data_IF_109215658365
#
_entry.id   IF_109215658365
#
_cell.length_a   1.000
_cell.length_b   1.000
_cell.length_c   1.000
_cell.angle_alpha   90.00
_cell.angle_beta   90.00
_cell.angle_gamma   90.00
#
_symmetry.space_group_name_H-M   'P 1'
#
loop_
_entity.id
_entity.type
_entity.pdbx_description
1 polymer ?
#
# COMPACT_ATOMS: atom_id res chain seq x y z
N UNK A 1 -9.71 -41.75 39.72
CA UNK A 1 -9.38 -40.47 38.75
C UNK A 1 -8.35 -41.35 37.71
N UNK A 2 -8.61 -41.57 36.47
CA UNK A 2 -7.81 -42.55 35.60
C UNK A 2 -7.17 -41.13 34.83
N UNK A 3 -5.77 -41.76 35.04
CA UNK A 3 -4.92 -40.57 33.97
C UNK A 3 -4.92 -40.88 32.93
N UNK A 4 -5.27 -41.83 32.40
CA UNK A 4 -5.70 -41.62 30.52
C UNK A 4 -6.42 -40.28 30.13
N UNK A 5 -7.50 -40.06 30.75
CA UNK A 5 -8.60 -38.89 30.41
C UNK A 5 -7.75 -37.58 29.90
N UNK A 6 -6.81 -37.62 30.69
CA UNK A 6 -5.73 -35.96 30.79
C UNK A 6 -4.74 -36.15 29.99
N UNK A 7 -4.51 -37.65 29.06
CA UNK A 7 -3.64 -37.50 27.52
C UNK A 7 -4.20 -37.78 26.54
N UNK A 8 -5.47 -38.10 26.55
CA UNK A 8 -6.01 -37.76 25.44
C UNK A 8 -6.86 -36.20 25.06
N UNK A 9 -7.05 -35.67 26.00
CA UNK A 9 -7.24 -33.86 26.27
C UNK A 9 -6.35 -33.28 25.70
N UNK A 10 -5.02 -33.75 26.59
CA UNK A 10 -4.03 -32.81 25.79
C UNK A 10 -3.53 -33.10 24.40
N UNK A 11 -3.54 -34.16 23.77
CA UNK A 11 -3.63 -34.61 22.42
C UNK A 11 -4.67 -33.86 21.86
N UNK A 12 -5.26 -34.13 22.26
CA UNK A 12 -7.10 -33.36 20.97
C UNK A 12 -6.75 -31.50 20.99
N UNK A 13 -6.34 -30.91 22.26
CA UNK A 13 -5.83 -29.86 22.34
C UNK A 13 -5.03 -29.34 21.83
N UNK A 14 -3.90 -29.92 21.75
CA UNK A 14 -2.37 -29.46 20.91
C UNK A 14 -2.70 -29.97 19.31
N UNK A 15 -3.29 -30.92 18.95
CA UNK A 15 -3.78 -31.22 17.90
C UNK A 15 -4.69 -30.35 17.16
N UNK A 16 -5.60 -29.65 17.77
CA UNK A 16 -6.50 -28.49 17.26
C UNK A 16 -5.75 -27.60 16.99
N UNK A 17 -4.50 -27.02 17.97
CA UNK A 17 -3.52 -25.95 18.19
C UNK A 17 -3.14 -26.17 17.02
N UNK A 18 -2.39 -27.24 16.59
CA UNK A 18 -1.91 -27.26 15.32
C UNK A 18 -2.45 -27.15 14.43
N UNK A 19 -3.66 -27.17 14.26
CA UNK A 19 -4.36 -27.51 12.88
C UNK A 19 -4.72 -25.40 13.08
N UNK A 20 -4.70 -24.84 13.49
CA UNK A 20 -5.51 -23.57 14.30
C UNK A 20 -4.41 -22.44 13.66
N UNK A 21 -2.86 -22.92 14.27
CA UNK A 21 -2.08 -22.06 13.50
C UNK A 21 -1.52 -21.98 12.21
N UNK A 22 -1.64 -22.51 11.30
CA UNK A 22 -1.35 -22.69 9.43
C UNK A 22 -2.69 -22.16 8.88
N UNK A 23 -3.76 -22.66 9.59
CA UNK A 23 -5.25 -22.18 9.45
C UNK A 23 -5.39 -20.21 9.16
N UNK A 24 -4.84 -19.97 10.84
CA UNK A 24 -4.79 -18.82 10.74
C UNK A 24 -3.97 -18.02 10.50
N UNK A 25 -2.95 -18.26 10.08
CA UNK A 25 -1.73 -17.62 9.12
C UNK A 25 -2.07 -17.43 8.26
N UNK A 26 -2.34 -18.30 7.23
CA UNK A 26 -3.35 -18.60 5.67
C UNK A 26 -4.55 -16.96 5.67
N UNK A 27 -5.20 -17.33 6.68
CA UNK A 27 -6.39 -16.08 7.14
C UNK A 27 -5.95 -14.68 6.97
N UNK A 28 -4.76 -14.39 7.76
CA UNK A 28 -3.89 -13.17 7.83
C UNK A 28 -3.25 -12.52 6.97
N UNK A 29 -2.50 -13.90 5.88
CA UNK A 29 -2.23 -13.42 4.72
C UNK A 29 -3.43 -12.59 3.87
N UNK A 30 -3.94 -13.76 3.36
CA UNK A 30 -5.37 -13.40 2.61
C UNK A 30 -5.84 -11.80 2.90
N UNK A 31 -5.85 -11.63 4.20
CA UNK A 31 -6.22 -10.53 4.54
C UNK A 31 -5.45 -9.23 4.48
N UNK A 32 -4.27 -9.42 4.74
CA UNK A 32 -3.07 -8.49 4.30
C UNK A 32 -2.99 -8.40 2.59
N UNK A 33 -3.63 -9.12 1.93
CA UNK A 33 -3.52 -8.91 0.87
C UNK A 33 -4.13 -8.17 0.60
N UNK A 34 -5.73 -8.51 0.95
CA UNK A 34 -7.14 -7.84 0.50
C UNK A 34 -6.58 -6.34 0.60
N UNK A 35 -5.95 -6.03 2.51
CA UNK A 35 -6.06 -4.73 2.49
C UNK A 35 -4.62 -3.88 1.48
N UNK A 36 -3.32 -4.59 1.12
CA UNK A 36 -2.81 -4.52 0.18
C UNK A 36 -3.59 -4.01 -1.19
N UNK A 37 -4.30 -4.61 -1.39
CA UNK A 37 -4.52 -4.56 -2.81
C UNK A 37 -5.67 -3.01 -2.99
N UNK A 38 -6.23 -3.30 -1.96
CA UNK A 38 -7.45 -1.94 -1.72
C UNK A 38 -6.36 -0.57 -1.46
N UNK A 39 -5.70 -0.79 -0.86
CA UNK A 39 -4.52 0.26 -0.37
C UNK A 39 -3.66 0.90 -1.96
N UNK A 40 -3.74 0.18 -2.53
CA UNK A 40 -2.78 -0.11 -4.11
C UNK A 40 -3.72 1.01 -5.38
N UNK A 41 -5.42 0.55 -5.06
CA UNK A 41 -6.25 0.92 -5.24
C UNK A 41 -6.44 2.61 -5.55
N UNK A 42 -6.36 2.75 -3.80
CA UNK A 42 -6.91 4.06 -3.47
C UNK A 42 -5.71 5.20 -3.69
N UNK A 43 -4.65 5.03 -3.95
CA UNK A 43 -3.09 5.31 -3.99
C UNK A 43 -2.99 5.85 -5.38
N UNK A 44 -3.87 4.95 -6.24
CA UNK A 44 -3.70 4.99 -7.91
C UNK A 44 -4.97 6.22 -7.97
N UNK A 45 -5.92 6.30 -7.02
CA UNK A 45 -7.33 7.02 -7.77
C UNK A 45 -6.69 8.24 -7.49
N UNK A 46 -6.12 8.79 -6.21
CA UNK A 46 -5.22 9.78 -5.25
C UNK A 46 -4.12 10.59 -6.33
N UNK A 47 -3.40 9.06 -6.90
CA UNK A 47 -2.24 10.47 -7.57
C UNK A 47 -2.54 10.41 -9.10
N UNK A 48 -3.49 10.10 -9.66
CA UNK A 48 -4.64 10.39 -10.75
C UNK A 48 -5.01 11.65 -10.81
N UNK A 49 -5.72 11.82 -9.52
CA UNK A 49 -6.49 13.43 -9.47
C UNK A 49 -5.60 13.94 -9.40
N UNK A 50 -4.38 13.89 -8.49
CA UNK A 50 -3.38 14.96 -8.34
C UNK A 50 -2.88 15.03 -9.90
N UNK A 51 -2.23 14.17 -10.27
CA UNK A 51 -1.64 14.30 -11.83
C UNK A 51 -2.64 14.87 -12.81
N UNK A 52 -3.82 15.19 -12.98
CA UNK A 52 -4.90 15.89 -13.68
C UNK A 52 -4.93 16.91 -13.08
N UNK A 53 -5.12 17.66 -12.07
CA UNK A 53 -5.10 18.97 -11.12
C UNK A 53 -3.91 19.46 -11.50
N UNK A 54 -2.72 18.82 -11.66
CA UNK A 54 -1.71 19.38 -12.05
C UNK A 54 -1.63 20.13 -13.68
N UNK A 55 -1.78 18.97 -14.74
CA UNK A 55 -1.95 19.29 -15.54
C UNK A 55 -2.54 20.44 -15.94
N UNK A 56 -4.29 20.26 -15.21
CA UNK A 56 -5.10 21.24 -15.33
C UNK A 56 -4.90 22.94 -15.02
N UNK A 57 -4.51 22.80 -13.96
CA UNK A 57 -4.16 24.44 -13.26
C UNK A 57 -2.52 24.53 -12.73
N UNK A 58 -1.39 24.09 -13.00
CA UNK A 58 -0.44 24.54 -13.32
C UNK A 58 0.59 23.27 -12.13
N UNK A 59 1.71 22.84 -13.12
CA UNK A 59 2.66 22.61 -11.74
C UNK A 59 2.99 22.68 -10.32
N UNK A 60 2.72 24.02 -9.99
CA UNK A 60 3.07 24.53 -8.69
C UNK A 60 1.47 24.48 -7.61
N UNK A 61 0.23 24.38 -8.58
CA UNK A 61 -1.01 23.52 -7.97
C UNK A 61 -0.79 22.14 -7.89
N UNK A 62 -0.65 21.70 -8.79
CA UNK A 62 -0.20 20.00 -8.40
C UNK A 62 0.35 19.45 -7.23
N UNK A 63 1.94 20.19 -7.11
CA UNK A 63 2.62 20.04 -6.17
C UNK A 63 1.72 19.94 -4.76
N UNK A 64 1.22 21.19 -4.26
CA UNK A 64 0.24 21.38 -3.12
C UNK A 64 -1.34 20.58 -3.66
N UNK A 65 -1.54 19.60 -4.62
CA UNK A 65 -2.27 19.00 -4.64
C UNK A 65 -1.88 17.55 -3.92
N UNK A 66 -0.60 16.85 -4.43
CA UNK A 66 0.25 15.65 -3.79
C UNK A 66 0.47 16.35 -2.38
N UNK A 67 0.51 17.16 -2.05
CA UNK A 67 1.10 17.21 -0.18
C UNK A 67 -0.04 17.16 0.54
N UNK A 68 -1.56 17.45 -0.06
CA UNK A 68 -2.46 17.69 0.83
C UNK A 68 -2.92 16.32 1.21
N UNK A 69 -2.51 15.37 0.27
CA UNK A 69 -3.14 13.95 0.01
C UNK A 69 -2.75 12.95 1.53
N UNK A 70 -1.43 12.61 1.81
CA UNK A 70 -1.08 12.13 2.71
C UNK A 70 0.28 12.73 3.15
N UNK A 71 0.65 12.80 4.68
CA UNK A 71 1.63 13.60 4.95
C UNK A 71 2.96 12.47 5.31
N UNK A 72 2.20 11.03 5.08
CA UNK A 72 3.59 10.13 4.95
C UNK A 72 4.13 9.73 3.19
N UNK A 73 3.40 10.48 2.28
CA UNK A 73 3.99 10.25 1.04
C UNK A 73 5.54 10.98 1.15
N UNK A 74 6.31 10.36 0.49
CA UNK A 74 7.27 10.87 0.14
C UNK A 74 7.18 10.98 -1.99
N UNK A 75 7.48 12.58 -2.36
CA UNK A 75 6.79 12.43 -3.66
C UNK A 75 7.88 13.26 -4.18
N UNK A 76 8.57 13.17 -5.46
CA UNK A 76 9.25 13.45 -6.03
C UNK A 76 8.49 14.05 -7.02
N UNK A 77 8.92 15.64 -7.67
CA UNK A 77 8.04 15.75 -9.10
C UNK A 77 9.05 16.97 -9.83
N UNK A 78 9.23 15.92 -11.34
CA UNK A 78 10.02 17.15 -11.93
C UNK A 78 9.51 17.34 -13.34
N UNK A 79 9.61 18.82 -13.65
CA UNK A 79 9.27 19.49 -14.55
C UNK A 79 10.13 19.79 -15.71
N UNK A 80 9.81 19.27 -17.00
CA UNK A 80 10.36 19.33 -18.21
C UNK A 80 9.97 20.22 -19.31
N UNK A 81 10.19 21.38 -19.95
CA UNK A 81 9.80 22.10 -20.50
C UNK A 81 10.23 21.56 -21.76
N UNK A 82 9.03 21.67 -22.96
CA UNK A 82 8.76 21.05 -24.19
C UNK A 82 9.10 21.67 -25.08
N UNK A 83 10.07 21.58 -26.51
CA UNK A 83 10.10 22.49 -27.37
C UNK A 83 8.58 22.45 -28.24
N UNK A 84 8.25 24.02 -28.24
CA UNK A 84 6.58 24.12 -28.91
C UNK A 84 5.41 24.94 -27.30
N UNK A 85 6.28 24.75 -26.37
CA UNK A 85 5.87 25.32 -25.58
C UNK A 85 4.98 24.34 -24.07
N UNK A 86 4.59 23.46 -24.50
CA UNK A 86 3.85 22.62 -23.50
C UNK A 86 5.36 22.16 -22.55
N UNK A 87 4.39 21.17 -21.17
CA UNK A 87 5.59 21.21 -20.74
C UNK A 87 4.98 19.38 -20.13
N UNK A 88 6.36 18.75 -19.78
CA UNK A 88 6.16 17.29 -19.10
C UNK A 88 6.30 17.10 -17.94
N UNK A 89 5.62 16.81 -17.10
CA UNK A 89 5.61 17.12 -15.65
C UNK A 89 5.33 15.30 -15.07
N UNK A 90 6.41 14.97 -14.35
CA UNK A 90 6.80 13.46 -13.81
C UNK A 90 6.84 13.39 -12.52
N UNK A 91 5.95 12.48 -12.08
CA UNK A 91 5.97 12.40 -10.89
C UNK A 91 6.57 10.64 -9.79
N UNK A 92 7.05 10.71 -8.93
CA UNK A 92 7.28 9.68 -8.37
C UNK A 92 6.66 9.78 -6.67
N UNK A 93 6.09 8.65 -6.25
CA UNK A 93 5.53 8.59 -4.82
C UNK A 93 6.26 6.89 -3.73
N UNK A 94 6.22 8.08 -2.54
CA UNK A 94 6.34 6.51 -1.99
C UNK A 94 5.71 6.43 -0.55
N UNK A 95 4.71 4.99 -0.60
CA UNK A 95 4.13 5.85 0.92
C UNK A 95 3.78 3.69 1.27
N UNK A 96 3.83 4.42 2.41
CA UNK A 96 3.98 2.73 3.24
C UNK A 96 2.63 2.09 3.39
N UNK A 97 2.55 0.88 3.18
CA UNK A 97 1.21 0.02 3.10
C UNK A 97 1.09 -0.21 4.50
N UNK A 98 -0.25 0.13 5.06
CA UNK A 98 -0.52 -0.98 6.22
C UNK A 98 -0.26 -2.45 6.29
N UNK A 99 0.40 -3.08 7.56
CA UNK A 99 0.79 -4.41 7.44
C UNK A 99 0.54 -4.58 8.82
N UNK A 100 -0.41 -5.68 9.02
CA UNK A 100 -0.80 -6.33 10.04
C UNK A 100 -0.03 -7.97 10.55
N UNK A 101 0.70 -8.41 9.65
CA UNK A 101 1.67 -8.90 10.02
C UNK A 101 2.93 -8.50 10.03
N UNK A 102 3.85 -9.17 11.18
CA UNK A 102 5.18 -8.96 10.82
C UNK A 102 6.27 -10.19 10.14
N UNK A 103 5.49 -10.76 8.93
CA UNK A 103 5.84 -11.95 8.17
C UNK A 103 7.36 -11.71 7.78
N UNK A 104 6.97 -10.25 7.10
CA UNK A 104 8.20 -9.60 5.97
C UNK A 104 9.41 -8.75 7.03
N UNK A 105 9.55 -8.28 8.26
CA UNK A 105 10.81 -7.74 9.29
C UNK A 105 10.43 -6.59 8.64
N UNK A 106 9.73 -5.90 7.84
CA UNK A 106 10.40 -4.63 7.21
C UNK A 106 8.80 -3.80 6.84
N UNK A 107 8.72 -2.65 6.79
CA UNK A 107 7.42 -2.03 6.50
C UNK A 107 7.29 -2.11 4.66
N UNK A 108 6.26 -2.59 3.75
CA UNK A 108 6.04 -2.57 2.83
C UNK A 108 5.80 -1.19 1.94
N UNK A 109 6.46 -0.86 1.03
CA UNK A 109 7.07 0.55 0.03
C UNK A 109 6.07 0.30 -1.30
N UNK A 110 5.16 0.77 -1.33
CA UNK A 110 4.69 1.45 -2.73
C UNK A 110 5.32 2.45 -3.55
N UNK A 111 5.87 1.88 -4.51
CA UNK A 111 5.89 3.06 -5.15
C UNK A 111 5.25 3.19 -6.41
N UNK A 112 4.63 4.36 -6.91
CA UNK A 112 3.60 4.95 -7.69
C UNK A 112 4.62 5.79 -8.65
N UNK A 113 4.33 5.67 -9.76
CA UNK A 113 5.39 6.98 -11.17
C UNK A 113 3.80 7.15 -12.09
N UNK A 114 3.89 8.77 -12.62
CA UNK A 114 3.04 8.80 -13.19
C UNK A 114 3.99 10.22 -14.10
N UNK A 115 2.97 10.30 -15.21
CA UNK A 115 3.75 11.48 -16.08
C UNK A 115 2.20 12.04 -16.56
N UNK A 116 2.58 13.60 -16.78
CA UNK A 116 1.40 14.35 -17.58
C UNK A 116 2.19 15.54 -18.34
N UNK A 117 1.12 15.77 -19.31
CA UNK A 117 1.96 16.33 -20.59
C UNK A 117 0.88 17.72 -20.46
N UNK A 118 1.59 18.80 -20.77
CA UNK A 118 0.59 20.06 -20.67
C UNK A 118 1.00 20.85 -22.13
N UNK A 119 0.21 21.16 -22.60
CA UNK A 119 0.55 22.34 -23.96
C UNK A 119 0.22 23.42 -23.76
#
# INVERSE_FOLDING_TARGET
MNLSDSKDLESGSVESALSLIPTTAFFLLVLQLMLSGSWQLLDKIDISNAINRTALFSAKAGERAFYALDSRREIDQEVLALPGGGEIITYSSTLDIPVITNLSGSAIKMKSEGIAIRE
#
